data_IF_800810522131
#
_entry.id   IF_800810522131
#
_cell.length_a   1.000
_cell.length_b   1.000
_cell.length_c   1.000
_cell.angle_alpha   90.00
_cell.angle_beta   90.00
_cell.angle_gamma   90.00
#
_symmetry.space_group_name_H-M   'P 1'
#
loop_
_entity.id
_entity.type
_entity.pdbx_description
1 polymer ?
#
# COMPACT_ATOMS: atom_id res chain seq x y z
N UNK A 1 25.11 16.93 -25.65
CA UNK A 1 24.23 18.28 -24.93
C UNK A 1 24.31 19.20 -26.33
N UNK A 2 23.41 20.38 -26.25
CA UNK A 2 23.37 21.29 -27.60
C UNK A 2 25.04 22.01 -27.54
N UNK A 3 25.53 22.17 -26.41
CA UNK A 3 26.94 22.64 -27.17
C UNK A 3 28.32 21.76 -27.12
N UNK A 4 28.04 20.46 -27.59
CA UNK A 4 29.18 19.57 -27.66
C UNK A 4 29.77 18.76 -26.73
N UNK A 5 29.33 19.13 -25.72
CA UNK A 5 29.29 18.30 -24.34
C UNK A 5 28.99 16.57 -24.96
N UNK A 6 30.04 15.69 -24.74
CA UNK A 6 29.76 14.52 -25.07
C UNK A 6 29.60 13.62 -23.78
N UNK A 7 28.86 13.04 -22.93
CA UNK A 7 28.89 12.36 -22.17
C UNK A 7 28.68 10.61 -22.06
N UNK A 8 29.31 9.89 -21.65
CA UNK A 8 29.10 8.41 -21.76
C UNK A 8 28.63 7.63 -20.22
N UNK A 9 27.93 6.94 -19.92
CA UNK A 9 27.38 6.11 -18.74
C UNK A 9 27.70 4.72 -18.99
N UNK A 10 27.96 4.14 -18.26
CA UNK A 10 28.71 2.78 -17.58
C UNK A 10 27.26 1.90 -17.01
N UNK A 11 26.23 1.41 -17.06
CA UNK A 11 25.65 0.97 -15.95
C UNK A 11 25.54 -0.79 -16.25
N UNK A 12 25.98 -1.14 -14.85
CA UNK A 12 25.80 -2.43 -14.60
C UNK A 12 24.88 -2.98 -13.70
N UNK A 13 25.04 -4.67 -13.87
CA UNK A 13 23.63 -5.24 -12.78
C UNK A 13 24.12 -4.83 -11.44
N UNK A 14 22.66 -4.83 -11.07
CA UNK A 14 22.88 -4.98 -8.98
C UNK A 14 23.41 -6.52 -9.01
N UNK A 15 24.42 -6.46 -8.04
CA UNK A 15 24.60 -7.91 -7.10
C UNK A 15 23.78 -8.67 -6.78
N UNK A 16 22.89 -10.52 -7.47
CA UNK A 16 22.16 -11.05 -6.49
C UNK A 16 21.54 -10.65 -5.20
N UNK A 17 20.64 -10.54 -4.39
CA UNK A 17 20.33 -10.24 -3.55
C UNK A 17 20.49 -11.32 -2.62
N UNK A 18 20.98 -10.97 -1.06
CA UNK A 18 20.64 -12.02 -0.09
C UNK A 18 19.64 -12.78 -0.13
N UNK A 19 19.22 -13.67 0.16
CA UNK A 19 18.17 -14.64 0.45
C UNK A 19 18.06 -14.29 1.76
N UNK A 20 16.86 -14.10 2.08
CA UNK A 20 16.30 -13.39 3.17
C UNK A 20 15.97 -14.46 3.95
N UNK A 21 15.98 -14.53 5.40
CA UNK A 21 15.65 -15.15 6.40
C UNK A 21 14.48 -15.38 6.86
N UNK A 22 13.80 -16.80 6.82
CA UNK A 22 12.58 -17.10 7.08
C UNK A 22 11.46 -16.34 7.13
N UNK A 23 10.10 -16.56 6.43
CA UNK A 23 8.91 -16.07 6.53
C UNK A 23 8.57 -15.70 8.06
N UNK A 24 8.21 -14.55 8.80
CA UNK A 24 7.92 -14.26 9.99
C UNK A 24 6.18 -15.27 9.70
N UNK A 25 6.09 -15.31 10.88
CA UNK A 25 4.96 -16.18 11.56
C UNK A 25 3.58 -15.56 10.73
N UNK A 26 2.60 -16.99 10.27
CA UNK A 26 1.10 -16.24 9.51
C UNK A 26 0.53 -15.09 10.86
N UNK A 27 0.03 -13.96 10.27
CA UNK A 27 -0.61 -13.14 11.09
C UNK A 27 -2.02 -13.77 10.67
N UNK A 28 -3.15 -13.87 11.40
CA UNK A 28 -4.26 -13.88 11.52
C UNK A 28 -5.01 -12.76 10.32
N UNK A 29 -4.60 -11.53 10.77
CA UNK A 29 -4.93 -10.18 10.26
C UNK A 29 -3.75 -9.35 9.86
N UNK A 30 -4.23 -8.60 9.52
CA UNK A 30 -3.27 -7.63 8.63
C UNK A 30 -4.01 -6.61 8.15
N UNK A 31 -3.61 -5.02 8.10
CA UNK A 31 -3.62 -3.82 7.98
C UNK A 31 -3.12 -3.30 6.44
N UNK A 32 -3.65 -3.20 5.59
CA UNK A 32 -3.42 -2.59 4.16
C UNK A 32 -3.26 -1.41 4.46
N UNK A 33 -2.88 -0.06 4.61
CA UNK A 33 -2.53 1.38 4.45
C UNK A 33 -2.63 1.48 3.21
N UNK A 34 -3.90 2.65 2.57
CA UNK A 34 -3.68 3.83 1.72
C UNK A 34 -3.76 4.98 1.80
N UNK A 35 -3.06 6.00 1.35
CA UNK A 35 -3.47 7.47 1.51
C UNK A 35 -3.19 8.43 0.09
N UNK A 36 -3.83 9.59 -0.21
CA UNK A 36 -3.76 9.85 -1.01
C UNK A 36 -3.88 11.53 -0.62
N UNK A 37 -3.90 12.32 -1.84
CA UNK A 37 -3.78 13.93 -1.52
C UNK A 37 -5.43 14.67 -1.53
N UNK A 38 -6.17 13.56 -2.45
CA UNK A 38 -7.22 14.16 -2.62
C UNK A 38 -7.75 12.94 -2.41
N UNK A 39 -9.09 13.22 -1.70
CA UNK A 39 -10.29 11.68 -1.50
C UNK A 39 -10.53 11.06 -2.89
N UNK A 40 -11.03 11.66 -3.61
CA UNK A 40 -11.67 10.72 -5.00
C UNK A 40 -10.02 9.68 -5.40
N UNK A 41 -9.05 10.17 -4.76
CA UNK A 41 -8.05 9.33 -6.05
C UNK A 41 -7.72 7.81 -4.99
N UNK A 42 -8.39 7.94 -4.12
CA UNK A 42 -8.70 6.13 -2.75
C UNK A 42 -9.00 5.18 -3.91
N UNK A 43 -10.67 5.05 -4.58
CA UNK A 43 -10.82 4.52 -5.20
C UNK A 43 -9.70 4.06 -6.23
N UNK A 44 -9.00 4.71 -7.07
CA UNK A 44 -8.07 4.60 -8.25
C UNK A 44 -7.19 3.75 -7.59
N UNK A 45 -6.25 3.95 -6.24
CA UNK A 45 -5.45 3.49 -5.72
C UNK A 45 -5.86 2.31 -5.45
N UNK A 46 -6.71 2.37 -4.97
CA UNK A 46 -7.55 0.46 -4.72
C UNK A 46 -7.93 -0.67 -5.83
N UNK A 47 -8.01 0.54 -7.21
CA UNK A 47 -7.90 -0.34 -8.16
C UNK A 47 -6.69 -0.93 -8.81
N UNK A 48 -5.67 -0.03 -8.84
CA UNK A 48 -4.17 0.08 -8.74
C UNK A 48 -3.70 -1.34 -7.90
N UNK A 49 -4.03 -1.41 -6.90
CA UNK A 49 -3.64 -2.81 -5.56
C UNK A 49 -4.77 -4.08 -5.87
N UNK A 50 -5.64 -3.87 -6.74
CA UNK A 50 -6.18 -4.75 -7.18
C UNK A 50 -5.76 -5.23 -8.45
N UNK A 51 -4.96 -4.62 -9.39
CA UNK A 51 -4.19 -5.06 -10.43
C UNK A 51 -3.56 -5.65 -10.20
N UNK A 52 -2.18 -4.86 -9.45
CA UNK A 52 -1.04 -5.54 -8.71
C UNK A 52 -1.50 -6.99 -7.87
N UNK A 53 -2.74 -7.28 -7.35
CA UNK A 53 -3.01 -8.22 -6.62
C UNK A 53 -3.23 -9.47 -8.03
N UNK A 54 -4.23 -9.02 -8.96
CA UNK A 54 -4.19 -10.14 -10.00
C UNK A 54 -2.96 -10.34 -11.00
N UNK A 55 -1.88 -9.85 -10.68
CA UNK A 55 -0.72 -10.03 -11.45
C UNK A 55 -0.79 -9.00 -12.54
N UNK A 56 -0.86 -8.18 -12.70
CA UNK A 56 -1.11 -7.10 -14.53
C UNK A 56 0.08 -6.90 -14.74
N UNK A 57 1.22 -6.98 -13.54
CA UNK A 57 2.24 -5.85 -13.71
C UNK A 57 3.10 -6.92 -13.93
N UNK A 58 2.86 -8.26 -13.67
CA UNK A 58 3.86 -9.66 -13.33
C UNK A 58 3.72 -10.57 -11.67
N UNK A 59 4.61 -11.16 -11.27
CA UNK A 59 4.00 -12.18 -10.79
C UNK A 59 3.36 -11.65 -9.10
N UNK A 60 2.42 -12.27 -8.99
CA UNK A 60 1.55 -12.49 -7.85
C UNK A 60 2.65 -11.81 -6.44
N UNK A 61 2.22 -10.68 -6.11
CA UNK A 61 2.63 -9.58 -4.85
C UNK A 61 2.37 -10.53 -3.69
N UNK A 62 3.22 -10.94 -2.47
CA UNK A 62 3.09 -11.44 -1.32
C UNK A 62 2.22 -9.93 -0.76
N UNK A 63 1.30 -10.83 0.20
CA UNK A 63 0.52 -9.93 1.25
C UNK A 63 1.51 -8.82 2.27
N UNK A 64 1.95 -9.91 2.94
CA UNK A 64 3.09 -9.34 4.09
C UNK A 64 4.05 -8.08 3.13
N UNK A 65 4.27 -8.08 2.13
CA UNK A 65 5.40 -7.62 1.31
C UNK A 65 4.80 -6.27 1.28
N UNK A 66 3.45 -6.11 0.01
CA UNK A 66 2.66 -5.16 -0.13
C UNK A 66 2.23 -4.38 1.03
N UNK A 67 1.75 -5.00 2.08
CA UNK A 67 1.31 -4.55 3.14
C UNK A 67 2.33 -3.61 3.71
N UNK A 68 3.94 -4.32 4.26
CA UNK A 68 5.16 -3.42 4.15
C UNK A 68 5.52 -1.99 3.72
N UNK A 69 5.32 -2.65 2.01
CA UNK A 69 5.82 -1.21 1.55
C UNK A 69 4.32 -0.39 1.78
N UNK A 70 3.57 -0.37 1.80
CA UNK A 70 2.52 0.63 1.41
C UNK A 70 2.70 1.61 3.23
N UNK A 71 2.89 0.63 4.17
CA UNK A 71 2.72 1.03 5.67
C UNK A 71 3.99 1.92 5.74
N UNK A 72 5.20 1.48 5.25
CA UNK A 72 6.89 1.83 5.68
C UNK A 72 7.49 2.66 4.71
N UNK A 73 7.18 2.24 3.21
CA UNK A 73 8.11 2.94 2.20
C UNK A 73 7.38 3.90 1.33
N UNK A 74 5.50 4.50 1.81
CA UNK A 74 5.58 5.24 1.08
C UNK A 74 5.21 6.19 2.04
N UNK A 75 4.78 7.50 1.26
CA UNK A 75 4.69 8.88 1.97
C UNK A 75 2.77 8.69 2.24
N UNK A 76 2.84 9.54 4.03
CA UNK A 76 1.42 8.78 4.69
C UNK A 76 0.68 10.41 4.30
N UNK A 77 -0.15 10.54 3.30
CA UNK A 77 -0.96 11.60 2.72
C UNK A 77 -1.98 12.06 3.80
N UNK A 78 -2.88 12.93 3.56
CA UNK A 78 -3.67 13.48 4.34
C UNK A 78 -5.32 12.64 4.15
N UNK A 79 -5.61 12.41 2.89
CA UNK A 79 -6.81 11.36 3.40
C UNK A 79 -6.15 9.57 3.14
N UNK A 80 -6.28 8.80 4.24
CA UNK A 80 -6.37 7.68 4.60
C UNK A 80 -7.54 6.88 4.15
N UNK A 81 -7.11 5.66 3.82
CA UNK A 81 -7.80 4.62 3.91
C UNK A 81 -7.18 2.93 4.12
N UNK A 82 -7.70 2.34 5.61
CA UNK A 82 -7.35 1.34 5.91
C UNK A 82 -8.29 0.19 5.77
N UNK A 83 -7.57 -1.50 5.34
CA UNK A 83 -8.27 -2.23 4.86
C UNK A 83 -7.98 -3.40 5.82
N UNK A 84 -8.33 -4.06 6.80
CA UNK A 84 -8.52 -5.24 7.68
C UNK A 84 -8.22 -6.32 6.64
N UNK A 85 -7.89 -7.23 6.73
CA UNK A 85 -7.91 -8.72 5.87
C UNK A 85 -7.16 -9.64 6.43
N UNK A 86 -7.48 -10.94 5.89
CA UNK A 86 -6.96 -12.28 6.44
C UNK A 86 -6.68 -12.63 5.29
N UNK A 87 -6.75 -12.81 4.03
CA UNK A 87 -6.31 -13.25 3.02
C UNK A 87 -6.54 -12.20 1.74
N UNK A 88 -6.31 -13.11 0.90
CA UNK A 88 -6.02 -12.33 -0.81
C UNK A 88 -7.34 -12.13 -0.69
N UNK A 89 -8.72 -12.98 -1.14
CA UNK A 89 -9.62 -12.99 -1.37
C UNK A 89 -10.49 -11.69 -0.54
N UNK A 90 -10.31 -11.84 0.99
CA UNK A 90 -11.08 -10.63 1.28
C UNK A 90 -10.25 -9.28 1.41
N UNK A 91 -9.13 -9.37 1.20
CA UNK A 91 -8.80 -7.46 0.65
C UNK A 91 -9.21 -7.02 -0.51
N UNK A 92 -9.84 -8.02 -2.01
CA UNK A 92 -10.01 -7.59 -3.12
C UNK A 92 -11.02 -7.39 -2.75
N UNK A 93 -12.05 -8.24 -2.32
CA UNK A 93 -13.60 -7.85 -2.14
C UNK A 93 -13.90 -6.78 -1.22
N UNK A 94 -12.72 -6.39 -0.25
CA UNK A 94 -12.88 -4.86 0.84
C UNK A 94 -12.52 -3.58 -0.79
N UNK A 95 -11.72 -3.82 -1.23
CA UNK A 95 -11.07 -2.83 -1.95
C UNK A 95 -11.75 -2.61 -3.29
N UNK A 96 -13.05 -3.98 -3.92
CA UNK A 96 -14.15 -3.63 -4.53
C UNK A 96 -14.80 -2.72 -4.00
N UNK A 97 -15.43 -3.24 -2.97
CA UNK A 97 -16.52 -2.06 -1.94
C UNK A 97 -16.12 -0.60 -2.26
N UNK A 98 -14.80 -0.36 -2.20
CA UNK A 98 -14.00 1.07 -2.57
C UNK A 98 -14.31 1.78 -3.62
N UNK A 99 -14.10 0.65 -4.95
CA UNK A 99 -14.03 1.32 -5.94
C UNK A 99 -15.47 1.69 -6.48
N UNK A 100 -16.34 1.02 -5.78
CA UNK A 100 -17.46 1.28 -5.94
C UNK A 100 -18.48 2.35 -5.22
N UNK A 101 -17.44 2.87 -4.23
CA UNK A 101 -18.12 4.01 -3.53
C UNK A 101 -19.35 3.03 -2.33
N UNK A 102 -18.79 2.10 -1.98
CA UNK A 102 -20.12 0.94 -1.04
C UNK A 102 -19.23 0.85 0.16
N UNK A 103 -19.90 1.15 1.66
CA UNK A 103 -19.47 0.85 2.65
C UNK A 103 -19.39 -0.86 3.15
N UNK A 104 -18.39 -1.00 4.09
CA UNK A 104 -17.61 -2.21 4.16
C UNK A 104 -16.95 -2.46 5.64
N UNK A 105 -17.46 -3.21 6.00
CA UNK A 105 -16.78 -3.59 7.41
C UNK A 105 -15.55 -3.32 7.68
N UNK A 106 -14.70 -3.72 7.21
CA UNK A 106 -13.30 -4.21 7.30
C UNK A 106 -12.55 -2.69 6.59
N UNK A 107 -13.09 -1.54 6.57
CA UNK A 107 -12.86 -0.23 5.48
C UNK A 107 -12.70 0.69 6.21
N UNK A 108 -11.82 1.51 6.94
CA UNK A 108 -11.90 2.74 7.57
C UNK A 108 -11.16 3.47 6.63
N UNK A 109 -12.40 4.84 6.03
CA UNK A 109 -11.87 6.21 5.56
C UNK A 109 -11.60 7.23 6.46
N UNK A 110 -10.92 8.21 6.55
CA UNK A 110 -10.72 8.89 6.90
C UNK A 110 -9.75 10.10 6.57
N UNK A 111 -9.50 11.43 7.32
CA UNK A 111 -8.47 12.47 7.34
C UNK A 111 -7.55 12.19 8.13
N UNK A 112 -5.93 12.18 7.86
CA UNK A 112 -5.25 12.38 9.26
C UNK A 112 -5.55 13.58 9.90
N UNK A 113 -5.61 13.45 11.27
CA UNK A 113 -6.00 14.11 12.33
C UNK A 113 -4.49 14.93 12.45
N UNK A 114 -4.69 16.45 13.37
CA UNK A 114 -3.33 16.97 13.23
C UNK A 114 -2.85 16.26 14.08
N UNK A 115 -1.34 16.61 14.87
CA UNK A 115 -0.84 15.95 15.89
C UNK A 115 -1.67 16.40 17.20
N UNK A 116 -1.82 17.34 17.31
CA UNK A 116 -2.21 17.91 18.58
C UNK A 116 -3.75 17.89 18.69
N UNK A 117 -4.58 16.91 17.87
CA UNK A 117 -5.52 16.56 18.11
C UNK A 117 -6.14 15.17 18.28
N UNK A 118 -4.50 14.64 18.49
CA UNK A 118 -4.53 12.67 18.56
C UNK A 118 -4.07 12.55 20.41
N UNK A 119 -5.54 12.88 21.26
CA UNK A 119 -5.48 12.15 22.67
C UNK A 119 -6.03 10.98 22.41
N UNK A 120 -5.53 10.13 23.21
CA UNK A 120 -5.99 8.82 23.79
C UNK A 120 -6.13 8.89 24.88
N UNK A 121 -7.36 7.80 24.89
CA UNK A 121 -7.96 7.77 26.78
C UNK A 121 -8.50 6.41 26.50
N UNK A 122 -7.52 5.37 27.51
CA UNK A 122 -7.72 3.87 27.60
C UNK A 122 -8.76 3.92 28.21
N UNK A 123 -10.07 3.15 28.64
CA UNK A 123 -11.08 3.05 29.36
C UNK A 123 -11.02 1.15 29.30
N UNK A 124 -11.19 0.55 30.58
CA UNK A 124 -10.94 -0.52 31.12
C UNK A 124 -11.94 -1.41 31.61
#
# INVERSE_FOLDING_TARGET
>A
GFGGTNAHVVLEEAPAPAQDAAAPEERAWSILPLSARHPDALPELAAGIRGELAGENGPAVALPDLGHTLAHRRQHLPHRLSVVHSSRASLDEALAAVQRGEAHPRVVQDRARDAESRRLVWVF
#
